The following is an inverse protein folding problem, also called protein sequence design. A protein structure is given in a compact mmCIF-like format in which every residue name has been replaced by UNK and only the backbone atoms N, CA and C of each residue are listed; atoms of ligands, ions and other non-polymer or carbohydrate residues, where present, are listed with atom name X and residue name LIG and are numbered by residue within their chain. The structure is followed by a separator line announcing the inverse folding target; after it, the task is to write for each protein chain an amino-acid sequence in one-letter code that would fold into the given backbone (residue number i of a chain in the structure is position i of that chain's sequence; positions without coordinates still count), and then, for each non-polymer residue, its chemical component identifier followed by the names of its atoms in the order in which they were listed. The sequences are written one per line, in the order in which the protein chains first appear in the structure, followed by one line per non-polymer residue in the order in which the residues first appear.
data_IF_004007167613
#
_entry.id   IF_004007167613
#
_cell.length_a   1.000
_cell.length_b   1.000
_cell.length_c   1.000
_cell.angle_alpha   90.00
_cell.angle_beta   90.00
_cell.angle_gamma   90.00
#
_symmetry.space_group_name_H-M   'P 1'
#
loop_
_entity.id
_entity.type
_entity.pdbx_description
1 polymer ?
#
# COMPACT_ATOMS: atom_id res chain seq x y z
N UNK A 1 -5.20 -70.64 11.20
CA UNK A 1 -5.42 -69.65 11.97
C UNK A 1 -5.76 -68.18 11.40
N UNK A 2 -6.73 -67.31 11.66
CA UNK A 2 -7.18 -66.26 10.65
C UNK A 2 -6.55 -65.25 11.62
N UNK A 3 -5.97 -64.04 11.39
CA UNK A 3 -6.16 -63.00 11.83
C UNK A 3 -6.96 -62.08 12.36
N UNK A 4 -7.16 -61.53 13.59
CA UNK A 4 -8.23 -60.62 14.32
C UNK A 4 -8.53 -59.34 13.35
N UNK A 5 -9.93 -59.29 13.40
CA UNK A 5 -10.44 -58.02 12.22
C UNK A 5 -10.19 -56.66 12.66
N UNK A 6 -9.90 -56.52 14.00
CA UNK A 6 -9.19 -55.01 14.22
C UNK A 6 -8.35 -54.59 13.40
N UNK A 7 -7.51 -55.13 12.38
CA UNK A 7 -6.65 -54.17 11.60
C UNK A 7 -7.39 -53.71 10.40
N UNK A 8 -8.34 -53.50 10.39
CA UNK A 8 -9.23 -52.47 9.16
C UNK A 8 -8.73 -50.91 9.97
N UNK A 9 -7.74 -50.66 10.16
CA UNK A 9 -7.04 -49.32 9.95
C UNK A 9 -8.07 -48.51 8.64
N UNK A 10 -9.31 -48.12 8.85
CA UNK A 10 -9.50 -46.96 7.70
C UNK A 10 -8.50 -46.21 7.45
N UNK A 11 -8.07 -46.33 5.95
CA UNK A 11 -6.90 -45.18 5.56
C UNK A 11 -8.18 -44.14 4.95
N UNK A 12 -8.58 -43.80 6.15
CA UNK A 12 -9.33 -42.52 5.83
C UNK A 12 -7.91 -41.34 4.61
N UNK A 13 -8.91 -41.37 3.90
CA UNK A 13 -8.25 -40.19 2.85
C UNK A 13 -7.92 -38.85 3.51
N UNK A 14 -6.93 -38.01 3.65
CA UNK A 14 -7.53 -36.89 4.08
C UNK A 14 -8.29 -36.09 3.71
N UNK A 15 -9.33 -35.67 3.90
CA UNK A 15 -10.05 -34.62 3.14
C UNK A 15 -9.33 -34.08 2.21
N UNK A 16 -9.27 -33.87 0.99
CA UNK A 16 -8.51 -32.49 -0.27
C UNK A 16 -8.77 -31.58 0.61
N UNK A 17 -7.37 -31.06 0.95
CA UNK A 17 -7.27 -29.93 1.65
C UNK A 17 -8.17 -28.81 0.68
N UNK A 18 -9.02 -27.85 0.99
CA UNK A 18 -9.51 -27.23 0.47
C UNK A 18 -8.37 -25.98 0.53
N UNK A 19 -7.69 -25.71 -0.73
CA UNK A 19 -7.08 -24.32 -0.96
C UNK A 19 -7.82 -23.63 -0.02
N UNK A 20 -7.20 -22.99 0.31
CA UNK A 20 -7.49 -21.86 1.36
C UNK A 20 -7.11 -20.73 0.04
N UNK A 21 -7.93 -20.50 -0.63
CA UNK A 21 -7.43 -19.37 -2.08
C UNK A 21 -7.03 -17.92 -1.14
N UNK A 22 -5.88 -17.76 -1.13
CA UNK A 22 -5.39 -16.51 -0.73
C UNK A 22 -6.44 -15.18 -0.92
N UNK A 23 -6.68 -14.40 -0.38
CA UNK A 23 -6.91 -13.41 -1.31
C UNK A 23 -6.45 -13.18 -2.78
N UNK A 24 -7.16 -12.67 -3.68
CA UNK A 24 -6.75 -12.85 -4.87
C UNK A 24 -5.65 -11.53 -5.26
N UNK A 25 -4.24 -11.88 -5.77
CA UNK A 25 -3.49 -10.85 -5.93
C UNK A 25 -3.93 -8.96 -6.48
N UNK A 26 -3.16 -8.34 -5.83
CA UNK A 26 -3.86 -7.06 -6.51
C UNK A 26 -3.94 -6.35 -7.51
N UNK A 27 -4.36 -5.98 -8.17
CA UNK A 27 -4.61 -5.76 -9.89
C UNK A 27 -3.68 -4.44 -10.12
N UNK A 28 -2.93 -4.66 -11.40
CA UNK A 28 -2.48 -3.81 -11.89
C UNK A 28 -2.98 -2.43 -12.40
N UNK A 29 -2.19 -1.60 -13.01
CA UNK A 29 -2.92 -0.44 -13.41
C UNK A 29 -3.56 -1.00 -14.51
N UNK A 30 -4.60 -0.15 -14.96
CA UNK A 30 -5.14 -0.16 -16.26
C UNK A 30 -4.77 1.24 -17.42
N UNK A 31 -3.33 0.53 -18.23
CA UNK A 31 -2.55 1.11 -19.08
C UNK A 31 -1.31 1.55 -17.56
N UNK A 32 -1.19 3.09 -18.41
CA UNK A 32 0.22 3.48 -17.60
C UNK A 32 0.28 3.69 -16.19
N UNK A 33 0.42 3.52 -15.32
CA UNK A 33 0.16 3.97 -13.64
C UNK A 33 0.17 5.28 -13.48
N UNK A 34 1.01 6.04 -13.48
CA UNK A 34 0.72 7.63 -13.54
C UNK A 34 -0.44 8.27 -13.69
N UNK A 35 -1.13 7.71 -14.99
CA UNK A 35 -2.50 8.14 -15.49
C UNK A 35 -3.88 7.07 -14.79
N UNK A 36 -3.63 6.27 -14.00
CA UNK A 36 -4.63 5.23 -13.45
C UNK A 36 -5.34 6.08 -12.10
N UNK A 37 -6.29 7.00 -11.89
CA UNK A 37 -6.30 7.33 -10.79
C UNK A 37 -6.71 6.18 -9.96
N UNK A 38 -7.36 5.08 -9.90
CA UNK A 38 -7.25 4.29 -9.01
C UNK A 38 -6.24 3.41 -8.48
N UNK A 39 -5.21 3.08 -9.35
CA UNK A 39 -4.07 3.01 -9.20
C UNK A 39 -3.10 4.07 -8.51
N UNK A 40 -3.06 5.28 -8.52
CA UNK A 40 -2.50 6.65 -7.61
C UNK A 40 -2.84 6.19 -6.14
N UNK A 41 -4.23 6.01 -6.58
CA UNK A 41 -4.57 5.62 -4.98
C UNK A 41 -4.43 5.27 -3.77
N UNK A 42 -4.09 3.87 -4.57
CA UNK A 42 -3.50 2.30 -3.91
C UNK A 42 -2.21 2.90 -3.76
N UNK A 43 -1.28 3.26 -4.83
CA UNK A 43 0.14 3.76 -4.56
C UNK A 43 0.64 4.76 -3.06
N UNK A 44 -0.54 5.84 -3.12
CA UNK A 44 -0.70 6.39 -1.99
C UNK A 44 -1.09 6.09 -1.01
N UNK A 45 -1.69 5.25 -0.49
CA UNK A 45 -2.59 4.45 0.51
C UNK A 45 -1.34 3.43 0.75
N UNK A 46 -0.92 2.67 0.16
CA UNK A 46 0.68 1.95 0.52
C UNK A 46 1.88 2.79 0.98
N UNK A 47 2.15 4.31 0.55
CA UNK A 47 3.01 4.84 0.66
C UNK A 47 2.69 5.46 2.29
N UNK A 48 1.42 5.85 2.83
CA UNK A 48 1.00 5.94 3.83
C UNK A 48 1.12 4.50 5.28
N UNK A 49 0.81 3.42 4.74
CA UNK A 49 0.69 2.40 5.02
C UNK A 49 1.84 1.92 5.56
N UNK A 50 3.36 2.12 4.59
CA UNK A 50 4.33 1.78 4.84
C UNK A 50 5.07 2.61 5.71
N UNK A 51 4.78 4.41 5.66
CA UNK A 51 5.25 5.13 7.04
C UNK A 51 4.99 5.05 8.49
N UNK A 52 3.49 4.38 8.47
CA UNK A 52 3.22 3.89 9.36
C UNK A 52 3.91 3.17 9.92
N UNK A 53 3.93 1.72 9.02
CA UNK A 53 4.64 0.66 9.53
C UNK A 53 6.00 0.81 10.10
N UNK A 54 6.79 1.48 9.40
CA UNK A 54 8.38 1.50 9.65
C UNK A 54 8.31 2.93 10.78
N UNK A 55 7.56 3.57 10.84
CA UNK A 55 7.43 4.01 12.64
C UNK A 55 7.28 3.64 13.12
N UNK A 56 5.98 2.78 13.29
CA UNK A 56 5.88 1.47 14.47
C UNK A 56 7.48 0.26 14.56
N UNK A 57 7.78 -0.32 13.33
CA UNK A 57 8.68 -1.21 14.05
C UNK A 57 10.27 -0.68 14.07
N UNK A 58 10.88 0.74 13.31
CA UNK A 58 12.33 1.58 13.85
C UNK A 58 12.39 0.89 15.21
N UNK A 59 14.03 0.38 15.09
CA UNK A 59 14.55 0.16 16.43
C UNK A 59 15.75 0.11 16.19
N UNK A 60 17.22 -0.02 17.04
CA UNK A 60 18.49 0.58 16.81
C UNK A 60 18.92 -1.82 16.22
N UNK A 61 17.94 -2.22 16.34
CA UNK A 61 18.46 -3.66 15.72
C UNK A 61 18.29 -3.73 14.05
N UNK A 62 17.46 -2.95 13.43
CA UNK A 62 16.78 -2.67 11.99
C UNK A 62 16.87 -1.40 12.06
N UNK A 63 17.71 -1.10 10.60
CA UNK A 63 18.23 0.40 10.09
C UNK A 63 16.63 0.60 9.37
N UNK A 64 16.24 1.99 9.19
CA UNK A 64 15.50 2.27 8.27
C UNK A 64 15.80 1.74 6.78
N UNK A 65 16.72 1.53 6.40
CA UNK A 65 17.12 1.54 4.65
C UNK A 65 16.96 0.40 4.82
N UNK A 66 17.09 -0.71 5.58
CA UNK A 66 16.54 -2.50 5.45
C UNK A 66 15.53 -2.59 5.40
N UNK A 67 14.44 -1.76 6.28
CA UNK A 67 13.04 -1.58 6.12
C UNK A 67 12.80 -1.49 5.28
N UNK A 68 12.52 -0.19 4.52
CA UNK A 68 12.61 0.64 3.07
C UNK A 68 12.38 -0.48 2.45
N UNK A 69 13.49 -0.87 2.04
CA UNK A 69 14.03 -1.97 1.17
C UNK A 69 13.21 -3.03 0.88
N UNK A 70 12.62 -3.63 2.16
CA UNK A 70 12.05 -5.11 2.34
C UNK A 70 10.26 -5.06 1.97
N UNK A 71 10.19 -3.67 1.59
CA UNK A 71 8.65 -3.64 1.33
C UNK A 71 8.23 -3.75 0.35
N UNK A 72 9.55 -3.98 -1.04
CA UNK A 72 8.75 -4.27 -1.98
C UNK A 72 8.38 -5.77 -2.14
N UNK A 73 9.31 -6.57 -1.52
CA UNK A 73 8.95 -7.86 -1.28
C UNK A 73 8.16 -8.65 -0.50
N UNK A 74 6.94 -7.58 -0.06
CA UNK A 74 6.22 -7.97 0.76
C UNK A 74 4.49 -6.89 0.29
N UNK A 75 4.91 -6.18 -1.06
CA UNK A 75 3.99 -5.28 -1.14
C UNK A 75 2.64 -5.66 -1.76
N UNK A 76 2.48 -7.15 -2.39
CA UNK A 76 1.32 -7.86 -2.31
C UNK A 76 0.46 -7.91 -1.64
N UNK A 77 0.89 -8.46 -0.04
CA UNK A 77 0.34 -8.61 0.65
C UNK A 77 0.23 -7.72 1.79
N UNK A 78 1.05 -7.27 2.18
CA UNK A 78 0.85 -6.18 3.36
C UNK A 78 0.44 -4.35 2.52
N UNK A 79 1.02 -4.26 1.32
CA UNK A 79 0.40 -2.53 0.97
C UNK A 79 -0.53 -2.89 -0.06
N UNK A 80 -1.07 -3.55 -0.88
CA UNK A 80 -2.25 -3.99 -1.68
C UNK A 80 -2.17 -3.38 -2.92
N UNK A 81 -0.69 -3.51 -3.42
CA UNK A 81 -0.11 -3.34 -4.53
C UNK A 81 0.85 -4.05 -5.24
N UNK A 82 0.60 -4.52 -6.94
CA UNK A 82 1.20 -5.47 -7.38
C UNK A 82 3.20 -5.35 -7.01
N UNK A 83 3.44 -6.55 -6.73
CA UNK A 83 4.81 -6.83 -6.33
C UNK A 83 5.92 -6.03 -7.34
N UNK A 84 5.25 -5.90 -8.48
CA UNK A 84 5.99 -4.51 -9.77
C UNK A 84 6.28 -3.51 -9.43
N UNK A 85 5.64 -3.14 -8.66
CA UNK A 85 5.37 -1.54 -8.12
C UNK A 85 5.81 -1.15 -6.98
N UNK A 86 6.16 -2.45 -6.03
CA UNK A 86 6.45 -2.08 -4.60
C UNK A 86 7.70 -0.66 -4.52
N UNK A 87 8.79 -1.27 -5.62
CA UNK A 87 9.55 -0.09 -6.24
C UNK A 87 9.56 1.66 -5.81
N UNK A 88 8.07 1.66 -6.30
CA UNK A 88 7.04 3.22 -6.39
C UNK A 88 7.21 3.34 -4.43
N UNK A 89 6.45 2.74 -4.36
CA UNK A 89 6.22 2.83 -2.72
C UNK A 89 7.39 3.29 -1.91
N UNK A 90 8.19 2.33 -2.02
CA UNK A 90 9.56 2.65 -1.41
C UNK A 90 10.34 3.98 -2.31
N UNK A 91 10.29 4.55 -2.64
CA UNK A 91 11.13 5.28 -3.24
C UNK A 91 10.08 6.54 -3.04
N UNK A 92 9.19 6.52 -2.88
CA UNK A 92 8.38 7.57 -2.26
C UNK A 92 7.98 7.85 -0.84
N UNK A 93 8.28 6.91 -0.46
CA UNK A 93 8.39 6.66 1.55
C UNK A 93 9.93 7.73 1.95
N UNK A 94 10.86 7.00 0.94
CA UNK A 94 12.22 7.33 1.00
C UNK A 94 12.41 8.70 0.76
N UNK A 95 11.44 9.52 -0.31
CA UNK A 95 11.75 10.79 -0.46
C UNK A 95 10.72 11.88 0.25
N UNK A 96 9.41 11.18 1.24
CA UNK A 96 9.32 11.98 2.05
C UNK A 96 10.17 12.02 3.34
N UNK A 97 10.55 11.37 3.87
CA UNK A 97 11.50 10.74 4.90
C UNK A 97 12.73 12.09 4.79
N UNK A 98 13.24 12.26 3.59
CA UNK A 98 14.46 12.98 3.42
C UNK A 98 14.00 14.45 3.26
N UNK A 99 12.80 14.41 2.70
CA UNK A 99 12.00 15.55 2.60
C UNK A 99 11.84 16.38 4.11
N UNK A 100 11.25 15.67 5.20
CA UNK A 100 10.95 15.68 6.01
C UNK A 100 12.27 15.90 7.19
N UNK A 101 13.03 15.26 7.14
CA UNK A 101 14.71 15.81 7.25
C UNK A 101 15.07 17.61 6.70
N UNK A 102 14.10 17.98 5.73
CA UNK A 102 14.41 19.44 5.31
C UNK A 102 15.43 19.18 4.00
N UNK A 103 15.44 18.09 3.74
CA UNK A 103 16.39 17.73 2.62
C UNK A 103 15.98 17.69 1.45
N UNK A 104 16.30 18.09 0.52
CA UNK A 104 15.80 18.50 -0.89
C UNK A 104 16.38 16.88 -1.80
N UNK A 105 15.24 16.53 -1.84
CA UNK A 105 14.57 15.10 -2.39
C UNK A 105 15.02 15.25 -3.82
N UNK A 106 14.83 16.07 -4.74
CA UNK A 106 14.85 16.00 -6.44
C UNK A 106 14.29 14.39 -6.83
N UNK A 107 14.46 13.92 -7.54
CA UNK A 107 14.56 12.38 -7.91
C UNK A 107 14.04 11.41 -6.73
N UNK A 108 12.84 10.62 -6.86
CA UNK A 108 12.63 9.52 -5.92
C UNK A 108 13.63 8.36 -5.68
N UNK A 109 14.28 8.18 -6.81
CA UNK A 109 15.18 7.28 -7.27
C UNK A 109 16.99 8.01 -7.56
N UNK A 110 16.70 9.45 -6.80
CA UNK A 110 18.37 9.90 -7.13
C UNK A 110 19.41 9.80 -5.97
N UNK A 111 20.18 9.97 -6.34
CA UNK A 111 21.77 9.86 -5.62
C UNK A 111 21.24 10.47 -4.25
N UNK A 112 20.63 11.75 -4.40
CA UNK A 112 20.14 12.70 -2.84
C UNK A 112 19.13 11.84 -2.00
N UNK A 113 18.43 11.19 -2.38
CA UNK A 113 18.04 10.13 -1.96
C UNK A 113 17.98 9.30 -0.52
N UNK A 114 19.77 8.79 -0.97
CA UNK A 114 20.40 7.58 -0.57
C UNK A 114 21.27 8.01 0.29
N UNK A 115 21.57 9.80 -0.21
CA UNK A 115 22.96 9.97 1.07
C UNK A 115 22.00 10.63 2.27
N UNK A 116 20.30 10.84 2.14
CA UNK A 116 19.59 11.64 3.17
C UNK A 116 19.37 10.83 3.79
N UNK A 117 19.02 9.59 3.49
CA UNK A 117 18.82 8.33 4.55
C UNK A 117 20.05 7.54 5.29
N UNK A 118 20.94 7.84 4.66
CA UNK A 118 22.02 7.22 5.09
C UNK A 118 22.68 8.16 6.20
N UNK A 119 22.16 9.76 6.01
CA UNK A 119 22.40 10.48 7.08
C UNK A 119 21.37 10.52 8.13
N UNK A 120 20.31 10.24 7.68
CA UNK A 120 19.23 10.04 8.79
C UNK A 120 19.55 9.03 9.70
N UNK A 121 19.87 7.64 9.16
CA UNK A 121 20.15 6.09 9.56
C UNK A 121 20.98 6.34 10.79
N UNK A 122 22.20 7.58 10.85
CA UNK A 122 22.91 7.99 12.08
C UNK A 122 22.08 8.81 13.53
N UNK A 123 21.04 8.87 13.03
CA UNK A 123 20.19 9.68 14.37
C UNK A 123 20.07 8.97 15.39
N UNK A 124 19.54 8.87 16.55
CA UNK A 124 18.77 8.66 17.44
C UNK A 124 17.59 8.01 16.64
N UNK A 125 16.67 6.24 17.01
CA UNK A 125 15.50 6.09 17.16
C UNK A 125 14.55 6.88 16.79
N UNK A 126 14.76 7.56 18.21
CA UNK A 126 13.27 8.27 18.31
C UNK A 126 13.52 9.78 17.30
N UNK A 127 14.46 10.28 16.92
CA UNK A 127 14.38 11.34 16.12
C UNK A 127 14.18 10.72 14.60
N UNK A 128 14.66 9.35 14.22
CA UNK A 128 14.38 8.92 13.17
C UNK A 128 12.81 8.62 13.11
N UNK A 129 12.15 7.88 14.20
CA UNK A 129 10.80 7.82 14.20
C UNK A 129 9.81 9.62 13.96
N UNK A 130 10.44 10.01 14.43
CA UNK A 130 9.54 11.63 14.19
C UNK A 130 9.67 11.81 12.86
N UNK A 131 10.89 12.25 12.32
CA UNK A 131 10.60 11.80 10.88
C UNK A 131 10.14 11.59 9.71
N UNK A 132 10.05 10.45 10.31
CA UNK A 132 9.27 9.33 9.30
C UNK A 132 7.51 9.94 10.00
N UNK A 133 7.03 10.06 10.95
CA UNK A 133 5.70 10.33 11.56
C UNK A 133 5.66 11.72 10.74
N UNK A 134 6.55 12.38 11.06
CA UNK A 134 6.34 13.66 9.98
C UNK A 134 6.05 14.03 8.29
N UNK A 135 6.80 13.20 7.84
CA UNK A 135 6.56 12.32 6.74
C UNK A 135 5.34 12.17 6.48
N UNK A 136 4.64 10.72 7.18
CA UNK A 136 3.79 10.38 7.25
C UNK A 136 2.39 11.50 7.47
N UNK A 137 2.53 12.45 7.85
CA UNK A 137 1.61 13.94 8.11
C UNK A 137 1.57 14.56 6.58
N UNK A 138 2.86 14.90 6.49
CA UNK A 138 2.74 15.56 5.45
C UNK A 138 2.31 15.25 3.96
N UNK A 139 2.70 13.89 4.12
CA UNK A 139 2.51 12.84 2.60
C UNK A 139 0.91 13.25 3.08
N UNK A 140 -0.16 12.80 4.02
CA UNK A 140 -1.41 12.54 4.08
C UNK A 140 -2.51 14.16 3.90
N UNK A 141 -1.43 15.18 4.09
CA UNK A 141 -2.17 16.48 3.56
C UNK A 141 -1.86 16.76 2.47
N UNK A 142 -0.91 16.09 1.40
CA UNK A 142 -0.54 16.26 -0.02
C UNK A 142 -1.34 15.62 -0.73
N UNK A 143 -2.14 14.76 -0.50
CA UNK A 143 -3.02 13.66 -0.93
C UNK A 143 -3.50 14.26 -2.38
N UNK A 144 -3.40 13.80 -3.40
CA UNK A 144 -3.83 14.03 -4.67
C UNK A 144 -5.45 14.40 -4.74
N UNK A 145 -6.19 15.82 -4.37
CA UNK A 145 -7.28 15.99 -3.64
C UNK A 145 -7.99 15.37 -5.07
N UNK A 146 -9.03 14.73 -4.52
CA UNK A 146 -10.16 13.55 -5.33
C UNK A 146 -11.15 14.75 -6.82
N UNK A 147 -10.63 14.92 -7.62
CA UNK A 147 -11.90 15.73 -8.19
C UNK A 147 -13.02 15.35 -7.76
N UNK A 148 -13.44 15.70 -7.13
CA UNK A 148 -15.00 15.37 -7.27
C UNK A 148 -15.78 15.43 -8.76
N UNK A 149 -16.06 14.61 -9.22
CA UNK A 149 -16.67 14.55 -10.38
C UNK A 149 -18.01 14.76 -9.94
N UNK A 150 -18.96 15.96 -9.99
CA UNK A 150 -19.54 16.40 -10.01
C UNK A 150 -19.97 16.02 -11.58
N UNK A 151 -20.92 14.75 -11.01
CA UNK A 151 -22.03 14.16 -11.31
C UNK A 151 -23.42 15.02 -10.66
N UNK A 152 -22.93 16.06 -11.56
CA UNK A 152 -24.62 16.83 -11.32
C UNK A 152 -25.53 15.72 -11.41
N UNK A 153 -26.23 15.48 -10.60
CA UNK A 153 -27.91 14.54 -10.84
C UNK A 153 -28.57 15.97 -11.06
N UNK A 154 -28.72 16.36 -12.25
CA UNK A 154 -29.85 17.28 -13.30
C UNK A 154 -31.08 17.08 -12.39
N UNK A 155 -31.59 17.73 -12.02
CA UNK A 155 -33.20 17.15 -11.14
C UNK A 155 -33.85 17.48 -12.85
N UNK A 156 -34.26 16.46 -12.98
CA UNK A 156 -35.41 16.57 -13.90
C UNK A 156 -36.65 17.42 -13.67
N UNK A 157 -36.95 18.17 -13.69
CA UNK A 157 -38.05 18.93 -13.95
C UNK A 157 -39.44 17.95 -14.01
N UNK A 158 -40.28 17.29 -13.34
CA UNK A 158 -41.87 16.91 -13.41
C UNK A 158 -41.99 17.64 -14.44
N UNK A 159 -42.96 17.33 -15.43
CA UNK A 159 -43.93 18.49 -16.22
C UNK A 159 -44.94 17.33 -16.33
N UNK A 160 -46.33 18.19 -15.79
CA UNK A 160 -47.50 17.24 -15.40
C UNK A 160 -47.88 17.46 -16.77
N UNK A 161 -48.85 16.38 -17.25
CA UNK A 161 -49.69 15.64 -18.24
C UNK A 161 -50.73 16.69 -18.52
N UNK A 162 -51.08 17.58 -19.34
CA UNK A 162 -52.23 18.07 -19.72
C UNK A 162 -53.59 17.47 -19.86
N UNK A 163 -54.45 17.34 -18.69
CA UNK A 163 -55.80 16.37 -18.84
C UNK A 163 -56.62 17.07 -20.49
N UNK A 164 -57.14 16.16 -21.28
CA UNK A 164 -57.90 16.53 -22.36
C UNK A 164 -59.04 15.81 -22.38
N UNK A 165 -60.17 17.01 -21.41
CA UNK A 165 -61.24 16.76 -21.82
C UNK A 165 -61.93 16.85 -22.97
N UNK A 166 -62.86 16.46 -23.53
CA UNK A 166 -63.80 16.37 -24.62
C UNK A 166 -64.76 15.55 -24.27
#
# INVERSE_FOLDING_TARGET
MSPPRWFQSNRRSPPPTTAVHGPPAPSGPNGFWITDPDFRDRLYSATLTLLDIVEDCLNDDFPLTEFLNGARDHAEHMLGVPSTYGILVEAEAAAQIVQAAGLEAGSPFGLAIAQGLAGIEQLPVEQQQQLVRAAARHYAITAPSRSVSVQAASPQPLRPAPGRSR
#
